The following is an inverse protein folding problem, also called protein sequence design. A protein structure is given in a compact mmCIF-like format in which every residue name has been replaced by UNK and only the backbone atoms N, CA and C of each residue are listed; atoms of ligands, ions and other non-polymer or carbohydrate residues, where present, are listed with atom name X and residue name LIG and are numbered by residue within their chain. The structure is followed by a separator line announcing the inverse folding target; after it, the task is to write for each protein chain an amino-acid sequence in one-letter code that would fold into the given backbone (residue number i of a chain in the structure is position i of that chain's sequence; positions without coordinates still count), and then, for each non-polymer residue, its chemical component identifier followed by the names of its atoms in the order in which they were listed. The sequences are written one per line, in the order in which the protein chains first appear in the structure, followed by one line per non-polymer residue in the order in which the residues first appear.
data_IF_429721227089
#
_entry.id   IF_429721227089
#
_cell.length_a   1.000
_cell.length_b   1.000
_cell.length_c   1.000
_cell.angle_alpha   90.00
_cell.angle_beta   90.00
_cell.angle_gamma   90.00
#
_symmetry.space_group_name_H-M   'P 1'
#
loop_
_entity.id
_entity.type
_entity.pdbx_description
1 polymer ?
#
# COMPACT_ATOMS: atom_id res chain seq x y z
N UNK A 1 39.63 17.06 -0.22
CA UNK A 1 38.31 16.60 0.23
C UNK A 1 38.17 15.13 0.33
N UNK A 2 37.79 14.34 1.58
CA UNK A 2 37.38 12.87 1.08
C UNK A 2 36.29 12.86 1.17
N UNK A 3 36.12 12.05 -0.01
CA UNK A 3 34.49 12.19 -0.28
C UNK A 3 33.64 10.96 0.75
N UNK A 4 33.25 11.79 1.71
CA UNK A 4 32.51 11.73 2.88
C UNK A 4 31.34 10.74 1.96
N UNK A 5 31.12 9.26 2.74
CA UNK A 5 30.37 8.35 1.75
C UNK A 5 28.47 8.88 1.87
N UNK A 6 28.56 9.33 1.33
CA UNK A 6 27.11 10.50 1.29
C UNK A 6 26.25 9.38 0.49
N UNK A 7 26.11 8.40 0.18
CA UNK A 7 25.34 7.72 -0.87
C UNK A 7 24.63 6.58 0.31
N UNK A 8 25.22 6.30 1.75
CA UNK A 8 24.68 5.68 2.80
C UNK A 8 23.35 6.01 3.11
N UNK A 9 22.97 7.23 3.51
CA UNK A 9 21.82 7.28 3.50
C UNK A 9 20.45 7.67 2.96
N UNK A 10 21.76 7.37 1.39
CA UNK A 10 20.39 7.13 0.25
C UNK A 10 20.24 5.65 0.30
N UNK A 11 20.85 4.44 0.57
CA UNK A 11 21.18 3.11 0.82
C UNK A 11 19.96 2.81 2.09
N UNK A 12 20.15 3.66 2.76
CA UNK A 12 19.36 3.23 4.18
C UNK A 12 17.61 4.22 3.88
N UNK A 13 17.75 4.81 3.32
CA UNK A 13 16.28 5.49 3.17
C UNK A 13 15.12 4.48 1.79
N UNK A 14 16.20 3.91 0.80
CA UNK A 14 16.04 2.68 -0.21
C UNK A 14 15.48 1.90 0.42
N UNK A 15 16.32 1.61 1.32
CA UNK A 15 15.69 -0.04 2.28
C UNK A 15 14.71 -0.12 3.07
N UNK A 16 14.37 1.32 3.65
CA UNK A 16 12.89 1.30 3.97
C UNK A 16 11.84 1.53 3.38
N UNK A 17 12.13 2.15 2.51
CA UNK A 17 11.42 2.20 1.04
C UNK A 17 10.71 0.40 0.93
N UNK A 18 11.99 0.26 0.24
CA UNK A 18 11.54 -1.30 0.10
C UNK A 18 10.44 -2.17 1.03
N UNK A 19 11.19 -1.83 2.34
CA UNK A 19 10.07 -2.37 3.44
C UNK A 19 8.69 -2.69 3.57
N UNK A 20 8.61 -1.01 3.46
CA UNK A 20 7.11 -0.22 3.66
C UNK A 20 6.41 -0.93 2.00
N UNK A 21 6.83 -0.76 0.97
CA UNK A 21 6.19 -1.19 -0.48
C UNK A 21 6.26 -2.61 -0.18
N UNK A 22 7.01 -3.43 0.03
CA UNK A 22 6.68 -5.11 0.45
C UNK A 22 5.96 -5.20 1.32
N UNK A 23 5.95 -4.70 2.71
CA UNK A 23 4.92 -5.21 3.38
C UNK A 23 3.29 -4.74 2.68
N UNK A 24 3.10 -3.64 2.51
CA UNK A 24 1.63 -3.50 1.77
C UNK A 24 1.35 -4.08 0.80
N UNK A 25 2.81 -4.52 -0.09
CA UNK A 25 2.18 -5.60 -1.36
C UNK A 25 1.83 -6.62 -0.81
N UNK A 26 2.70 -7.57 0.37
CA UNK A 26 2.24 -8.49 0.75
C UNK A 26 0.44 -8.51 1.41
N UNK A 27 0.08 -7.65 2.31
CA UNK A 27 -0.94 -7.55 2.56
C UNK A 27 -1.52 -7.01 1.91
N UNK A 28 -1.73 -6.39 0.52
CA UNK A 28 -2.42 -6.77 -0.36
C UNK A 28 -2.86 -7.77 -1.30
N UNK A 29 -1.81 -8.84 -1.25
CA UNK A 29 -1.64 -10.06 -1.87
C UNK A 29 -2.63 -11.03 -0.90
N UNK A 30 -2.86 -10.36 -0.03
CA UNK A 30 -3.68 -11.35 1.01
C UNK A 30 -4.84 -11.12 1.96
N UNK A 31 -5.70 -9.98 1.04
CA UNK A 31 -6.64 -9.67 1.21
C UNK A 31 -6.74 -8.57 2.89
N UNK A 32 -5.71 -8.17 3.18
CA UNK A 32 -5.82 -7.29 4.42
C UNK A 32 -5.22 -6.06 4.00
N UNK A 33 -6.12 -5.04 5.12
CA UNK A 33 -6.02 -4.01 4.85
C UNK A 33 -3.66 -3.27 5.01
N UNK A 34 -3.90 -2.62 4.10
CA UNK A 34 -1.95 -2.26 4.30
C UNK A 34 -1.95 -1.06 5.43
N UNK A 35 -0.75 -1.33 5.76
CA UNK A 35 -0.26 -0.57 6.77
C UNK A 35 0.61 0.93 6.70
N UNK A 36 1.26 0.95 5.67
CA UNK A 36 2.08 2.46 5.51
C UNK A 36 1.39 3.24 4.45
N UNK A 37 0.36 2.50 4.22
CA UNK A 37 -0.79 3.46 3.31
C UNK A 37 -1.38 4.37 4.00
N UNK A 38 -1.92 5.61 3.48
CA UNK A 38 -2.76 7.01 4.27
C UNK A 38 -3.93 6.87 3.17
N UNK A 39 -4.74 6.90 3.86
CA UNK A 39 -6.48 7.22 3.12
C UNK A 39 -6.54 8.33 1.83
N UNK A 40 -6.73 8.23 0.99
CA UNK A 40 -7.00 10.02 0.13
C UNK A 40 -8.45 9.81 0.00
N UNK A 41 -9.24 9.26 -0.14
CA UNK A 41 -10.56 9.09 -0.74
C UNK A 41 -11.36 8.08 -0.23
N UNK A 42 -11.87 7.70 0.88
CA UNK A 42 -12.59 6.37 1.56
C UNK A 42 -14.32 6.63 1.26
N UNK A 43 -14.82 5.96 1.55
CA UNK A 43 -16.31 5.58 1.86
C UNK A 43 -16.65 5.42 2.96
N UNK A 44 -18.08 5.62 3.71
CA UNK A 44 -18.30 5.84 4.85
C UNK A 44 -18.55 4.44 5.63
N UNK A 45 -18.73 2.87 4.81
CA UNK A 45 -18.21 2.28 4.80
C UNK A 45 -17.52 1.35 5.96
N UNK A 46 -16.55 1.98 6.53
CA UNK A 46 -15.24 1.22 7.01
C UNK A 46 -13.92 1.22 6.68
N UNK A 47 -13.80 1.85 5.08
CA UNK A 47 -12.88 2.05 4.80
C UNK A 47 -12.35 1.34 3.36
N UNK A 48 -13.39 1.44 2.31
CA UNK A 48 -13.49 1.43 0.95
C UNK A 48 -12.53 2.41 0.54
N UNK A 49 -12.23 2.33 -0.49
CA UNK A 49 -12.01 3.36 -1.29
C UNK A 49 -9.96 3.72 -1.58
N UNK A 50 -9.60 4.78 -1.71
CA UNK A 50 -7.96 4.90 -2.34
C UNK A 50 -6.99 5.35 -1.56
N UNK A 51 -6.34 4.15 -1.26
CA UNK A 51 -5.08 5.07 -0.08
C UNK A 51 -3.31 5.47 -0.89
N UNK A 52 -2.67 5.62 -0.52
CA UNK A 52 -1.47 6.64 -0.96
C UNK A 52 -0.53 5.94 -0.21
N UNK A 53 0.51 5.29 -0.66
CA UNK A 53 1.82 4.77 -0.28
C UNK A 53 2.67 5.67 -0.72
N UNK A 54 4.42 6.04 -0.48
CA UNK A 54 5.16 6.52 -1.26
C UNK A 54 5.16 5.75 -2.80
N UNK A 55 5.29 6.35 -4.06
CA UNK A 55 5.04 5.86 -5.05
C UNK A 55 4.39 4.75 -5.72
N UNK A 56 3.22 4.63 -4.44
CA UNK A 56 2.24 3.34 -5.17
C UNK A 56 0.97 3.82 -4.43
N UNK A 57 -0.15 3.05 -5.64
CA UNK A 57 -1.43 3.29 -4.22
C UNK A 57 -2.25 2.13 -4.55
N UNK A 58 -3.20 2.15 -3.15
CA UNK A 58 -3.84 0.82 -3.21
C UNK A 58 -5.40 1.03 -3.15
N UNK A 59 -6.31 0.25 -3.86
CA UNK A 59 -7.24 0.28 -3.89
C UNK A 59 -8.28 -0.83 -3.14
N UNK A 60 -8.80 -0.17 -1.77
CA UNK A 60 -9.66 -0.99 -1.07
C UNK A 60 -10.85 -1.38 -1.39
N UNK A 61 -11.55 -2.59 -1.64
CA UNK A 61 -12.97 -2.75 -1.06
C UNK A 61 -13.46 -3.70 -0.06
N UNK A 62 -14.43 -3.27 0.41
CA UNK A 62 -14.93 -3.61 1.49
C UNK A 62 -16.03 -4.58 1.39
N UNK A 63 -16.57 -5.56 1.78
CA UNK A 63 -18.05 -6.15 2.00
C UNK A 63 -18.92 -5.27 2.63
N UNK A 64 -19.92 -4.21 2.23
CA UNK A 64 -20.90 -3.71 3.01
C UNK A 64 -22.01 -4.73 3.54
N UNK A 65 -21.91 -5.60 3.27
CA UNK A 65 -23.52 -6.23 3.80
C UNK A 65 -23.05 -6.68 5.02
N UNK A 66 -21.49 -6.98 5.60
CA UNK A 66 -21.61 -7.33 6.70
C UNK A 66 -21.02 -6.41 8.25
N UNK A 67 -21.63 -6.42 9.25
CA UNK A 67 -20.92 -5.80 10.05
C UNK A 67 -19.50 -6.54 10.32
N UNK A 68 -18.52 -5.47 10.44
CA UNK A 68 -17.41 -6.19 10.26
C UNK A 68 -16.60 -6.59 9.14
N UNK A 69 -16.60 -5.48 8.29
CA UNK A 69 -16.62 -5.13 6.57
C UNK A 69 -15.23 -6.00 5.65
N UNK A 70 -15.21 -6.89 5.66
CA UNK A 70 -14.02 -7.98 5.10
C UNK A 70 -13.61 -7.38 3.72
N UNK A 71 -12.16 -7.43 3.64
CA UNK A 71 -11.87 -6.82 2.37
C UNK A 71 -12.31 -7.98 1.15
N UNK A 72 -13.36 -7.86 0.20
CA UNK A 72 -12.92 -8.33 -0.80
C UNK A 72 -12.18 -8.21 -2.05
N UNK A 73 -11.81 -6.96 -2.42
CA UNK A 73 -10.70 -6.64 -3.35
C UNK A 73 -9.77 -6.10 -2.62
N UNK A 74 -8.63 -6.16 -3.27
CA UNK A 74 -7.55 -5.04 -3.25
C UNK A 74 -6.61 -4.74 -4.20
N UNK A 75 -6.41 -3.68 -5.24
CA UNK A 75 -5.23 -3.86 -6.03
C UNK A 75 -4.60 -2.86 -5.96
N UNK A 76 -3.39 -3.28 -6.16
CA UNK A 76 -2.04 -1.76 -5.89
C UNK A 76 -1.86 -1.52 -7.33
N UNK A 77 -1.56 -0.25 -7.48
CA UNK A 77 -0.79 0.16 -8.71
C UNK A 77 0.35 1.25 -8.24
N UNK A 78 1.29 0.94 -9.11
CA UNK A 78 2.66 1.87 -9.39
C UNK A 78 2.37 2.28 -10.58
N UNK A 79 2.89 3.69 -10.88
CA UNK A 79 3.03 4.08 -12.07
C UNK A 79 2.15 4.11 -12.77
N UNK A 80 0.64 4.23 -12.48
CA UNK A 80 -0.26 3.99 -13.53
C UNK A 80 -0.75 2.48 -13.92
N UNK A 81 0.10 1.56 -13.51
CA UNK A 81 -0.11 -0.12 -13.61
C UNK A 81 -0.26 -0.63 -12.62
N UNK A 82 -1.61 -1.54 -12.33
CA UNK A 82 -1.46 -2.94 -11.69
C UNK A 82 -0.27 -3.70 -11.29
N UNK A 83 -0.05 -4.18 -10.40
CA UNK A 83 1.45 -4.62 -9.86
C UNK A 83 0.51 -5.50 -9.06
N UNK A 84 -0.43 -5.73 -8.29
CA UNK A 84 -1.13 -6.76 -7.75
C UNK A 84 -2.00 -6.56 -7.67
N UNK A 85 -3.14 -7.70 -7.87
CA UNK A 85 -4.49 -7.33 -7.62
C UNK A 85 -4.45 -9.29 -6.68
N UNK A 86 -5.67 -8.48 -5.91
CA UNK A 86 -6.57 -9.90 -5.04
C UNK A 86 -7.81 -10.14 -4.91
N UNK A 87 -8.88 -10.74 -5.45
CA UNK A 87 -10.44 -10.70 -5.08
C UNK A 87 -10.51 -12.03 -4.40
N UNK A 88 -12.23 -11.96 -4.00
CA UNK A 88 -12.45 -13.22 -3.40
C UNK A 88 -13.77 -13.30 -4.22
#
# INVERSE_FOLDING_TARGET
MKKRKMWIPLIVLLVLWLGMFATDYRMSTTLRKPVFVVPVETADDGGSGTYQGLGYSVTLELDGNVPNSQVISVTMEMFGKVIGASIT
#
